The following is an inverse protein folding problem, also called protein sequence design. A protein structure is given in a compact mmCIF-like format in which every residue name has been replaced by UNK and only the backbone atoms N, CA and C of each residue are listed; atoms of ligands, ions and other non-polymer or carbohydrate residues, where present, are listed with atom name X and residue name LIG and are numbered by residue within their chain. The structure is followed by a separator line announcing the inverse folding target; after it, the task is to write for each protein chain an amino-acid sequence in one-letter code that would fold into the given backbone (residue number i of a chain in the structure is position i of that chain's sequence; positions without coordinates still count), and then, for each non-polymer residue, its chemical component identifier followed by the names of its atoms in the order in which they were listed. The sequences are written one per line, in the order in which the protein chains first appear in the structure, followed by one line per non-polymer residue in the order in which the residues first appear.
data_IF_050189209495
#
_entry.id   IF_050189209495
#
_cell.length_a   1.000
_cell.length_b   1.000
_cell.length_c   1.000
_cell.angle_alpha   90.00
_cell.angle_beta   90.00
_cell.angle_gamma   90.00
#
_symmetry.space_group_name_H-M   'P 1'
#
loop_
_entity.id
_entity.type
_entity.pdbx_description
1 polymer ?
#
# COMPACT_ATOMS: atom_id res chain seq x y z
N UNK A 1 87.15 -9.46 52.56
CA UNK A 1 87.36 -8.38 52.36
C UNK A 1 86.56 -7.71 51.89
N UNK A 2 85.97 -6.30 52.05
CA UNK A 2 85.02 -5.79 52.13
C UNK A 2 84.49 -5.66 50.49
N UNK A 3 83.69 -5.10 49.76
CA UNK A 3 83.23 -4.18 49.22
C UNK A 3 81.78 -4.27 48.57
N UNK A 4 80.60 -3.91 48.95
CA UNK A 4 79.48 -3.84 48.39
C UNK A 4 79.38 -3.01 47.24
N UNK A 5 78.24 -3.14 45.96
CA UNK A 5 77.14 -1.89 45.72
C UNK A 5 76.24 -2.49 45.13
N UNK A 6 75.01 -1.55 45.57
CA UNK A 6 74.16 -1.02 44.61
C UNK A 6 73.00 -2.01 43.58
N UNK A 7 71.84 -1.53 43.96
CA UNK A 7 70.56 -1.70 43.65
C UNK A 7 70.37 -1.21 41.57
N UNK A 8 69.77 -2.00 40.97
CA UNK A 8 68.19 -1.27 40.35
C UNK A 8 67.31 -2.11 40.20
N UNK A 9 66.17 -1.82 40.26
CA UNK A 9 64.64 -2.62 39.71
C UNK A 9 64.59 -2.45 38.61
N UNK A 10 64.45 -3.66 37.79
CA UNK A 10 64.34 -3.05 36.24
C UNK A 10 62.43 -3.21 36.62
N UNK A 11 61.63 -2.04 36.08
CA UNK A 11 60.05 -2.64 35.81
C UNK A 11 59.91 -3.20 33.76
N UNK A 12 59.71 -4.22 34.19
CA UNK A 12 58.70 -4.71 33.51
C UNK A 12 57.40 -4.59 32.83
N UNK A 13 57.13 -3.35 31.78
CA UNK A 13 55.92 -2.89 31.70
C UNK A 13 55.27 -4.13 30.67
N UNK A 14 53.70 -4.43 31.62
CA UNK A 14 52.50 -5.05 31.35
C UNK A 14 51.62 -3.93 30.46
N UNK A 15 52.35 -4.52 28.89
CA UNK A 15 50.93 -3.58 27.84
C UNK A 15 49.83 -4.90 27.82
N UNK A 16 49.27 -4.08 28.37
CA UNK A 16 47.45 -4.45 28.15
C UNK A 16 46.63 -4.20 27.11
N UNK A 17 46.71 -5.05 25.82
CA UNK A 17 46.14 -4.51 24.81
C UNK A 17 44.69 -4.71 24.84
N UNK A 18 44.32 -3.24 24.93
CA UNK A 18 42.63 -3.25 25.07
C UNK A 18 42.17 -3.30 23.70
N UNK A 19 41.57 -4.43 23.35
CA UNK A 19 40.54 -4.80 22.21
C UNK A 19 39.19 -3.76 22.45
N UNK A 20 38.91 -3.04 21.69
CA UNK A 20 38.20 -2.23 21.68
C UNK A 20 36.68 -2.63 20.72
N UNK A 21 36.19 -3.57 21.24
CA UNK A 21 34.85 -3.95 20.94
C UNK A 21 33.87 -3.20 20.27
N UNK A 22 34.03 -2.79 19.54
CA UNK A 22 32.84 -2.02 18.51
C UNK A 22 31.68 -2.52 18.61
N UNK A 23 30.65 -2.58 19.42
CA UNK A 23 29.41 -3.07 19.40
C UNK A 23 28.77 -2.14 18.38
N UNK A 24 28.40 -2.41 17.18
CA UNK A 24 27.46 -1.82 16.36
C UNK A 24 26.17 -2.17 17.13
N UNK A 25 25.40 -1.39 17.76
CA UNK A 25 24.35 -1.87 18.00
C UNK A 25 23.44 -1.20 16.73
N UNK A 26 22.98 -1.84 15.99
CA UNK A 26 21.81 -1.44 15.27
C UNK A 26 20.51 -1.01 15.87
N UNK A 27 19.95 0.25 15.94
CA UNK A 27 18.67 0.98 16.58
C UNK A 27 18.02 0.51 15.32
N UNK A 28 17.20 -0.72 15.75
CA UNK A 28 16.11 -0.89 14.84
C UNK A 28 15.19 0.38 15.06
N UNK A 29 15.01 1.37 14.03
CA UNK A 29 14.10 1.94 14.29
C UNK A 29 12.65 1.37 14.38
N UNK A 30 11.89 1.50 15.34
CA UNK A 30 10.22 1.39 15.67
C UNK A 30 9.96 2.48 14.13
N UNK A 31 8.77 1.44 14.34
CA UNK A 31 8.05 1.78 13.00
C UNK A 31 7.23 3.10 12.75
N UNK A 32 7.75 3.94 11.83
CA UNK A 32 7.25 5.53 11.61
C UNK A 32 6.50 5.34 10.53
N UNK A 33 5.40 5.85 10.01
CA UNK A 33 4.78 5.99 8.76
C UNK A 33 5.75 6.26 7.67
N UNK A 34 5.50 5.93 6.96
CA UNK A 34 6.55 5.86 5.57
C UNK A 34 6.34 7.26 4.57
N UNK A 35 6.65 7.89 3.73
CA UNK A 35 6.35 8.74 3.00
C UNK A 35 6.89 8.25 1.89
N UNK A 36 6.42 7.99 0.67
CA UNK A 36 7.03 7.56 -0.30
C UNK A 36 6.88 9.05 -1.42
N UNK A 37 7.79 9.12 -2.37
CA UNK A 37 7.68 10.29 -3.22
C UNK A 37 8.17 10.07 -4.63
N UNK A 38 7.55 10.66 -5.33
CA UNK A 38 8.11 10.20 -6.84
C UNK A 38 7.27 11.42 -7.73
N UNK A 39 8.17 12.41 -8.45
CA UNK A 39 7.87 13.24 -9.68
C UNK A 39 6.70 14.20 -8.84
N UNK A 40 5.13 14.44 -9.43
CA UNK A 40 4.12 14.66 -9.23
C UNK A 40 3.45 14.06 -7.71
N UNK A 41 3.54 12.99 -7.42
CA UNK A 41 2.82 12.28 -6.43
C UNK A 41 3.89 11.64 -5.04
N UNK A 42 3.11 11.65 -3.77
CA UNK A 42 3.31 11.09 -2.39
C UNK A 42 2.37 10.67 -1.78
N UNK A 43 3.04 9.30 -1.05
CA UNK A 43 1.94 8.48 -0.50
C UNK A 43 2.90 8.21 0.99
N UNK A 44 1.21 8.42 1.84
CA UNK A 44 1.80 8.03 3.21
C UNK A 44 1.30 6.58 3.78
N UNK A 45 2.02 6.10 4.20
CA UNK A 45 1.71 4.36 4.64
C UNK A 45 2.32 4.21 5.90
N UNK A 46 0.87 3.76 7.29
CA UNK A 46 1.59 3.10 7.91
C UNK A 46 1.12 1.76 8.07
N UNK A 47 2.50 1.17 8.18
CA UNK A 47 2.54 -0.03 8.22
C UNK A 47 2.04 -0.56 9.83
N UNK A 48 2.14 -0.06 11.17
CA UNK A 48 1.97 -0.43 12.41
C UNK A 48 0.36 -0.20 12.54
N UNK A 49 -0.18 0.59 11.78
CA UNK A 49 -1.88 0.56 12.18
C UNK A 49 -2.39 -0.18 11.32
N UNK A 50 -3.92 -0.07 11.44
CA UNK A 50 -4.99 -0.24 10.82
C UNK A 50 -4.87 0.48 9.29
N UNK A 51 -4.25 2.03 9.90
CA UNK A 51 -4.44 2.68 8.95
C UNK A 51 -4.21 2.49 7.22
N UNK A 52 -3.13 1.31 7.41
CA UNK A 52 -2.51 1.15 5.96
C UNK A 52 -1.60 2.29 5.34
N UNK A 53 -2.17 2.12 4.14
CA UNK A 53 -1.62 3.69 3.43
C UNK A 53 -2.93 4.64 3.14
N UNK A 54 -2.55 5.91 3.96
CA UNK A 54 -4.30 6.30 4.05
C UNK A 54 -3.78 7.85 3.62
N UNK A 55 -2.97 8.24 2.64
CA UNK A 55 -2.74 9.27 1.92
C UNK A 55 -2.19 8.78 0.72
N UNK A 56 -2.44 9.60 -0.48
CA UNK A 56 -1.97 9.65 -1.82
C UNK A 56 -2.41 10.71 -2.37
N UNK A 57 -1.13 11.40 -2.84
CA UNK A 57 -1.37 12.43 -3.26
C UNK A 57 -0.73 12.46 -4.83
N UNK A 58 -1.37 13.40 -5.73
CA UNK A 58 -1.09 13.69 -6.81
C UNK A 58 -1.62 15.22 -7.16
N UNK A 59 -0.32 15.45 -8.06
CA UNK A 59 -0.34 16.85 -8.54
C UNK A 59 -1.14 18.04 -6.89
N UNK A 60 -0.89 17.95 -6.00
CA UNK A 60 -1.06 18.28 -4.45
C UNK A 60 -2.74 17.98 -4.29
N UNK A 61 -3.14 16.73 -5.04
CA UNK A 61 -5.12 16.86 -4.30
C UNK A 61 -4.18 15.10 -4.02
N UNK A 62 -5.00 15.39 -2.48
CA UNK A 62 -5.39 13.63 -2.24
C UNK A 62 -6.54 12.89 -2.70
N UNK A 63 -5.98 11.61 -2.95
CA UNK A 63 -7.17 10.83 -4.04
C UNK A 63 -7.73 9.66 -2.62
N UNK A 64 -7.00 9.63 -1.69
CA UNK A 64 -6.97 8.03 -0.99
C UNK A 64 -7.12 8.42 0.46
N UNK A 65 -8.95 8.30 0.57
CA UNK A 65 -9.06 7.96 2.49
C UNK A 65 -8.23 6.83 3.43
N UNK A 66 -8.63 5.44 2.21
CA UNK A 66 -7.50 4.71 3.09
C UNK A 66 -7.34 3.38 2.58
N UNK A 67 -6.59 2.79 2.41
CA UNK A 67 -5.83 0.98 1.57
C UNK A 67 -5.53 0.79 2.92
N UNK A 68 -6.00 -0.83 3.11
CA UNK A 68 -5.62 -1.19 4.30
C UNK A 68 -5.58 -3.29 3.92
N UNK A 69 -5.11 -4.15 4.50
CA UNK A 69 -5.55 -5.29 4.62
C UNK A 69 -5.30 -6.02 6.03
N UNK A 70 -6.32 -7.01 5.45
CA UNK A 70 -6.83 -7.72 6.78
C UNK A 70 -6.63 -9.14 6.55
N UNK A 71 -6.67 -10.03 7.51
CA UNK A 71 -6.79 -11.66 6.99
C UNK A 71 -7.31 -12.42 8.11
N UNK A 72 -7.53 -13.27 7.90
CA UNK A 72 -7.92 -14.78 9.08
C UNK A 72 -7.49 -15.88 8.21
N UNK A 73 -7.00 -16.72 9.31
CA UNK A 73 -6.60 -18.37 9.29
C UNK A 73 -7.90 -19.23 10.05
N UNK A 74 -8.63 -18.96 11.07
CA UNK A 74 -9.86 -19.14 11.68
C UNK A 74 -10.55 -17.71 12.17
N UNK A 75 -11.83 -18.07 12.39
CA UNK A 75 -12.72 -16.94 13.10
C UNK A 75 -12.69 -15.56 12.27
N UNK A 76 -12.86 -14.33 13.07
CA UNK A 76 -12.97 -13.39 12.68
C UNK A 76 -11.88 -13.03 11.86
N UNK A 77 -11.79 -11.60 11.14
CA UNK A 77 -10.65 -11.18 10.30
C UNK A 77 -10.03 -10.18 11.26
N UNK A 78 -8.60 -9.81 10.87
CA UNK A 78 -7.90 -9.11 12.09
C UNK A 78 -6.94 -8.21 10.85
N UNK A 79 -6.48 -7.19 11.22
CA UNK A 79 -5.77 -6.37 10.35
C UNK A 79 -4.25 -7.08 10.55
N UNK A 80 -3.82 -6.86 9.39
CA UNK A 80 -2.48 -7.45 9.12
C UNK A 80 -1.28 -6.51 10.12
N UNK A 81 -1.76 -5.35 10.74
CA UNK A 81 -0.75 -4.45 11.65
C UNK A 81 -0.70 -5.51 12.83
N UNK A 82 -1.50 -6.67 13.25
CA UNK A 82 -1.14 -7.05 14.94
C UNK A 82 -0.83 -8.27 14.50
N UNK A 83 -0.35 -9.03 13.05
CA UNK A 83 0.35 -10.10 12.96
C UNK A 83 1.75 -9.92 14.36
N UNK A 84 2.57 -8.66 13.71
CA UNK A 84 3.96 -8.46 14.57
C UNK A 84 3.92 -6.85 14.47
N UNK A 85 4.83 -5.88 14.95
CA UNK A 85 5.64 -4.87 14.60
C UNK A 85 6.32 -5.06 13.36
N UNK A 86 6.17 -4.31 12.62
CA UNK A 86 6.53 -4.29 10.78
C UNK A 86 7.88 -4.55 10.74
N UNK A 87 8.69 -5.00 10.49
CA UNK A 87 10.48 -4.61 9.99
C UNK A 87 10.19 -4.16 8.55
N UNK A 88 10.54 -2.64 8.44
CA UNK A 88 10.29 -2.07 7.12
C UNK A 88 11.90 -1.81 6.61
N UNK A 89 11.73 -1.91 5.16
CA UNK A 89 12.96 -1.56 4.45
C UNK A 89 12.81 -0.44 3.32
N UNK A 90 13.62 -0.27 2.92
CA UNK A 90 12.52 1.20 1.68
C UNK A 90 14.69 1.00 0.84
N UNK A 91 14.61 0.98 -0.04
CA UNK A 91 15.11 1.27 -1.67
C UNK A 91 15.31 2.50 -2.28
N UNK A 92 14.89 3.64 -1.66
CA UNK A 92 14.66 4.42 -2.37
C UNK A 92 13.49 5.43 -1.88
N UNK A 93 13.43 6.78 -2.54
CA UNK A 93 12.22 7.36 -1.57
C UNK A 93 10.67 6.86 -1.98
N UNK A 94 10.62 6.43 -3.33
CA UNK A 94 9.29 5.64 -3.80
C UNK A 94 9.06 4.41 -3.64
N UNK A 95 9.79 3.85 -2.43
CA UNK A 95 10.19 2.16 -2.35
C UNK A 95 9.93 1.95 -0.87
N UNK A 96 8.85 1.24 -0.62
CA UNK A 96 8.72 0.61 1.36
C UNK A 96 8.42 -1.08 0.74
N UNK A 97 9.09 -1.49 1.52
CA UNK A 97 8.67 -3.14 2.01
C UNK A 97 8.64 -3.29 3.50
N UNK A 98 7.10 -3.71 3.75
CA UNK A 98 6.66 -4.10 4.71
C UNK A 98 7.12 -5.55 5.83
N UNK A 99 7.50 -6.36 6.78
CA UNK A 99 7.27 -7.36 6.67
C UNK A 99 6.97 -7.58 8.27
N UNK A 100 5.69 -8.36 8.30
CA UNK A 100 4.74 -8.88 9.45
C UNK A 100 5.53 -10.45 9.37
N UNK A 101 5.23 -11.16 10.81
CA UNK A 101 5.91 -12.68 10.77
C UNK A 101 5.27 -12.79 12.19
N UNK A 102 4.72 -14.15 12.35
CA UNK A 102 4.49 -14.68 13.76
C UNK A 102 5.18 -16.10 13.95
N UNK A 103 4.68 -17.33 14.07
CA UNK A 103 5.16 -18.28 14.41
C UNK A 103 4.65 -19.66 13.43
N UNK A 104 3.41 -18.83 12.82
CA UNK A 104 2.72 -19.99 11.49
C UNK A 104 3.00 -19.30 10.49
N UNK A 105 3.35 -17.85 9.94
CA UNK A 105 3.31 -17.57 8.62
C UNK A 105 4.11 -16.06 8.87
N UNK A 106 5.10 -15.55 7.79
CA UNK A 106 5.00 -14.46 7.05
C UNK A 106 3.98 -13.63 6.28
N UNK A 107 3.90 -12.34 6.02
CA UNK A 107 3.33 -12.00 5.02
C UNK A 107 4.00 -10.52 4.77
N UNK A 108 5.02 -10.09 3.85
CA UNK A 108 5.28 -8.94 3.13
C UNK A 108 4.51 -8.14 2.15
N UNK A 109 4.65 -6.83 2.88
CA UNK A 109 4.06 -6.13 1.41
C UNK A 109 4.95 -4.92 1.02
N UNK A 110 4.94 -4.94 -0.37
CA UNK A 110 6.07 -3.69 -0.86
C UNK A 110 5.47 -3.41 -2.43
N UNK A 111 5.45 -1.85 -1.83
CA UNK A 111 5.16 -0.66 -2.65
C UNK A 111 6.20 0.04 -3.54
N UNK A 112 5.53 -0.03 -4.96
CA UNK A 112 6.62 0.89 -5.64
C UNK A 112 5.92 2.04 -6.48
N UNK A 113 6.32 3.06 -5.84
CA UNK A 113 5.60 4.84 -6.45
C UNK A 113 6.24 5.11 -7.81
N UNK A 114 5.27 5.60 -8.52
CA UNK A 114 5.81 6.26 -9.44
C UNK A 114 5.04 7.31 -10.02
N UNK A 115 5.50 8.54 -10.33
CA UNK A 115 4.80 9.30 -10.51
C UNK A 115 4.87 10.31 -12.13
N UNK A 116 4.08 10.81 -11.83
CA UNK A 116 4.03 11.24 -13.66
C UNK A 116 5.07 12.71 -13.58
N UNK A 117 4.70 13.68 -14.66
CA UNK A 117 5.34 15.13 -14.91
C UNK A 117 4.20 15.79 -13.76
N UNK A 118 4.64 16.95 -13.20
CA UNK A 118 3.92 17.81 -12.75
C UNK A 118 3.43 18.39 -13.48
N UNK A 119 2.03 18.29 -13.43
CA UNK A 119 0.61 18.73 -13.70
C UNK A 119 -0.22 17.73 -14.73
N UNK A 120 0.47 16.54 -14.79
CA UNK A 120 0.27 15.55 -16.02
C UNK A 120 -1.19 14.87 -15.02
N UNK A 121 -1.66 14.39 -13.92
CA UNK A 121 -2.58 13.90 -12.91
C UNK A 121 -2.14 12.64 -13.56
N UNK A 122 -0.97 12.17 -13.69
CA UNK A 122 -0.80 10.97 -13.87
C UNK A 122 0.63 9.97 -12.42
N UNK A 123 -0.25 9.14 -12.45
CA UNK A 123 0.51 8.49 -11.17
C UNK A 123 -0.01 6.81 -11.06
N UNK A 124 0.97 6.09 -10.50
CA UNK A 124 0.89 4.19 -10.38
C UNK A 124 1.50 4.03 -9.55
N UNK A 125 1.01 3.02 -8.61
CA UNK A 125 1.45 2.22 -7.93
C UNK A 125 1.53 0.88 -7.88
N UNK A 126 2.71 -0.03 -7.90
CA UNK A 126 3.04 -1.13 -8.06
C UNK A 126 2.54 -2.13 -6.35
N UNK A 127 1.99 -2.99 -6.05
CA UNK A 127 1.83 -3.46 -4.86
C UNK A 127 2.47 -5.13 -4.89
N UNK A 128 3.13 -5.23 -4.08
CA UNK A 128 3.27 -7.26 -4.60
C UNK A 128 3.23 -7.36 -2.65
N UNK A 129 2.62 -8.13 -2.67
CA UNK A 129 2.02 -9.29 -1.59
C UNK A 129 3.02 -10.62 -1.43
N UNK A 130 3.38 -11.07 -0.69
CA UNK A 130 3.83 -12.11 -0.22
C UNK A 130 3.38 -13.01 0.80
N UNK A 131 3.02 -14.07 1.03
CA UNK A 131 2.02 -14.72 2.29
C UNK A 131 2.83 -15.88 2.47
N UNK A 132 3.80 -16.40 3.68
CA UNK A 132 4.38 -17.68 3.45
C UNK A 132 3.88 -18.38 4.51
N UNK A 133 3.80 -19.60 4.44
CA UNK A 133 3.16 -20.66 5.70
C UNK A 133 4.77 -21.45 5.94
N UNK A 134 5.06 -20.70 7.37
CA UNK A 134 6.22 -21.50 8.50
C UNK A 134 6.04 -22.50 9.04
N UNK A 135 4.94 -23.17 9.08
CA UNK A 135 4.46 -24.21 9.86
C UNK A 135 4.99 -25.54 8.67
N UNK A 136 4.84 -26.85 9.71
CA UNK A 136 4.43 -28.03 9.06
C UNK A 136 3.62 -28.59 8.61
N UNK A 137 2.16 -27.67 8.72
CA UNK A 137 1.05 -28.32 8.20
C UNK A 137 0.31 -27.41 7.38
N UNK A 138 -0.39 -27.96 6.13
CA UNK A 138 -1.05 -26.37 5.44
C UNK A 138 -1.93 -25.55 6.27
N UNK A 139 -1.88 -24.43 5.57
CA UNK A 139 -2.70 -23.27 6.50
C UNK A 139 -3.53 -22.83 5.24
N UNK A 140 -4.78 -23.05 5.90
CA UNK A 140 -5.94 -21.83 5.38
C UNK A 140 -5.85 -20.26 5.77
N UNK A 141 -5.82 -20.05 4.68
CA UNK A 141 -5.90 -18.36 4.85
C UNK A 141 -6.60 -17.80 3.90
N UNK A 142 -6.88 -16.69 4.60
CA UNK A 142 -8.38 -15.62 3.83
C UNK A 142 -7.58 -14.57 3.96
N UNK A 143 -7.22 -13.83 2.81
CA UNK A 143 -6.58 -12.24 2.62
C UNK A 143 -7.45 -11.33 1.65
N UNK A 144 -7.49 -9.89 2.89
CA UNK A 144 -8.52 -9.60 2.31
C UNK A 144 -7.94 -7.59 2.30
N UNK A 145 -8.04 -7.08 0.96
CA UNK A 145 -7.67 -5.75 0.65
C UNK A 145 -9.33 -4.72 1.01
N UNK A 146 -9.23 -4.08 1.52
CA UNK A 146 -9.79 -2.61 1.08
C UNK A 146 -9.64 -1.44 0.88
N UNK A 147 -10.46 -0.46 0.10
CA UNK A 147 -9.66 0.43 -0.63
C UNK A 147 -11.14 1.52 -0.41
N UNK A 148 -10.62 2.58 -0.15
CA UNK A 148 -11.50 4.05 -0.21
C UNK A 148 -10.66 5.02 -0.57
N UNK A 149 -11.38 5.41 -1.89
CA UNK A 149 -10.63 6.52 -2.73
C UNK A 149 -11.85 7.58 -2.71
N UNK A 150 -11.10 9.02 -2.55
CA UNK A 150 -12.02 10.11 -2.98
C UNK A 150 -11.57 10.96 -3.93
N UNK A 151 -11.86 10.08 -4.78
CA UNK A 151 -10.97 11.06 -6.25
C UNK A 151 -11.69 12.26 -6.61
N UNK A 152 -12.65 13.01 -5.86
CA UNK A 152 -12.85 14.38 -6.04
C UNK A 152 -14.35 14.82 -5.56
N UNK A 153 -14.80 15.98 -5.57
CA UNK A 153 -16.19 16.18 -5.22
C UNK A 153 -17.22 15.44 -6.10
N UNK A 154 -18.21 15.29 -5.19
CA UNK A 154 -19.48 14.73 -6.25
C UNK A 154 -19.24 13.35 -6.23
N UNK A 155 -18.73 12.61 -5.07
CA UNK A 155 -18.76 11.57 -5.19
C UNK A 155 -18.68 10.47 -6.43
N UNK A 156 -18.20 8.88 -5.69
CA UNK A 156 -17.11 8.31 -6.91
C UNK A 156 -18.53 7.25 -7.25
N UNK A 157 -17.97 6.76 -8.51
CA UNK A 157 -18.79 5.36 -9.23
C UNK A 157 -17.77 4.21 -9.39
N UNK A 158 -17.80 3.28 -8.43
CA UNK A 158 -17.01 2.51 -8.43
C UNK A 158 -17.78 0.99 -8.64
N UNK A 159 -16.69 0.33 -9.97
CA UNK A 159 -16.92 -0.65 -10.52
C UNK A 159 -16.09 -2.01 -10.15
N UNK A 160 -16.27 -3.48 -9.97
CA UNK A 160 -15.27 -4.36 -10.25
C UNK A 160 -15.16 -5.29 -11.71
N UNK A 161 -14.56 -5.86 -11.90
CA UNK A 161 -14.29 -6.65 -12.79
C UNK A 161 -13.24 -8.04 -12.84
N UNK A 162 -13.89 -9.19 -13.63
CA UNK A 162 -13.43 -10.40 -13.32
C UNK A 162 -12.44 -10.61 -14.71
N UNK A 163 -11.80 -11.88 -14.49
CA UNK A 163 -10.52 -12.27 -15.95
C UNK A 163 -11.46 -13.54 -16.10
N UNK A 164 -10.94 -14.23 -17.39
CA UNK A 164 -11.63 -15.39 -18.31
C UNK A 164 -11.83 -16.75 -17.23
N UNK A 165 -11.33 -16.82 -15.81
CA UNK A 165 -11.06 -17.65 -14.78
C UNK A 165 -12.65 -17.16 -13.63
N UNK A 166 -13.02 -16.13 -14.22
CA UNK A 166 -14.25 -15.85 -12.75
C UNK A 166 -13.61 -15.04 -11.66
N UNK A 167 -12.27 -14.93 -11.64
CA UNK A 167 -11.71 -13.90 -10.82
C UNK A 167 -11.68 -12.78 -10.81
N UNK A 168 -11.97 -11.92 -9.89
CA UNK A 168 -12.16 -10.66 -9.60
C UNK A 168 -10.55 -10.05 -9.47
N UNK A 169 -10.31 -8.86 -10.82
CA UNK A 169 -9.03 -8.76 -11.34
C UNK A 169 -8.74 -7.01 -11.60
N UNK A 170 -10.27 -6.51 -11.54
CA UNK A 170 -10.12 -5.23 -11.68
C UNK A 170 -10.77 -4.73 -10.69
N UNK A 171 -10.52 -3.50 -10.37
CA UNK A 171 -11.61 -2.12 -9.65
C UNK A 171 -11.57 -0.95 -10.84
N UNK A 172 -12.23 -0.36 -11.00
CA UNK A 172 -12.34 1.42 -11.47
C UNK A 172 -13.25 1.98 -11.11
N UNK A 173 -12.40 3.05 -10.50
CA UNK A 173 -13.48 4.46 -9.69
C UNK A 173 -13.36 5.28 -10.55
N UNK A 174 -14.04 6.13 -10.59
CA UNK A 174 -14.52 7.47 -11.64
C UNK A 174 -14.35 8.62 -11.07
N UNK A 175 -14.46 10.04 -10.92
CA UNK A 175 -15.54 11.17 -10.80
C UNK A 175 -15.41 11.85 -11.84
N UNK A 176 -16.74 12.08 -11.69
CA UNK A 176 -17.01 12.50 -13.21
C UNK A 176 -16.16 14.30 -13.61
N UNK A 177 -15.51 14.94 -12.57
CA UNK A 177 -14.64 16.52 -12.29
C UNK A 177 -13.01 15.91 -12.11
N UNK A 178 -12.66 15.18 -12.18
CA UNK A 178 -11.49 15.06 -11.18
C UNK A 178 -10.34 13.97 -11.39
N UNK A 179 -10.25 12.79 -10.38
CA UNK A 179 -9.71 11.23 -11.12
C UNK A 179 -10.39 10.59 -11.76
N UNK A 180 -9.84 10.07 -12.81
CA UNK A 180 -10.09 8.32 -12.94
C UNK A 180 -9.08 7.39 -12.10
N UNK A 181 -9.37 6.17 -11.36
CA UNK A 181 -8.83 5.48 -10.80
C UNK A 181 -9.13 3.96 -11.29
N UNK A 182 -8.14 3.11 -11.66
CA UNK A 182 -7.80 1.67 -12.26
C UNK A 182 -7.05 0.99 -11.16
N UNK A 183 -6.89 -0.25 -10.26
CA UNK A 183 -6.74 -1.44 -9.92
C UNK A 183 -6.77 -2.47 -11.01
N UNK A 184 -5.39 -2.83 -11.15
CA UNK A 184 -5.43 -4.27 -12.10
C UNK A 184 -4.81 -5.30 -10.80
N UNK A 185 -5.32 -6.49 -10.89
CA UNK A 185 -4.75 -7.40 -10.36
C UNK A 185 -3.93 -8.74 -11.19
N UNK A 186 -2.59 -8.64 -11.48
CA UNK A 186 -1.96 -9.25 -12.39
C UNK A 186 -2.06 -10.80 -12.31
N UNK A 187 -1.62 -11.10 -10.47
CA UNK A 187 -1.79 -12.88 -10.31
C UNK A 187 -1.71 -12.72 -8.84
N UNK A 188 -2.59 -13.48 -8.51
CA UNK A 188 -3.64 -14.01 -8.46
C UNK A 188 -5.12 -13.19 -8.91
N UNK A 189 -6.08 -13.26 -9.44
CA UNK A 189 -6.90 -12.82 -9.24
C UNK A 189 -8.07 -13.49 -8.02
N UNK A 190 -8.70 -12.53 -7.48
CA UNK A 190 -9.48 -12.09 -6.32
C UNK A 190 -10.55 -13.76 -5.80
N UNK A 191 -10.97 -14.20 -5.50
CA UNK A 191 -11.70 -15.29 -5.40
C UNK A 191 -13.38 -14.34 -4.94
N UNK A 192 -13.33 -13.55 -4.37
CA UNK A 192 -14.75 -12.66 -4.25
C UNK A 192 -14.21 -11.37 -4.00
N UNK A 193 -15.00 -9.91 -4.51
CA UNK A 193 -14.90 -8.54 -4.43
C UNK A 193 -16.48 -7.96 -4.08
N UNK A 194 -16.17 -7.14 -3.52
CA UNK A 194 -17.80 -6.45 -3.23
C UNK A 194 -17.05 -5.00 -3.34
N UNK A 195 -18.04 -4.07 -3.64
CA UNK A 195 -18.64 -2.59 -3.10
C UNK A 195 -19.21 -2.64 -2.39
N UNK A 196 -19.20 -1.17 -2.20
CA UNK A 196 -20.08 -0.81 -0.81
C UNK A 196 -20.07 0.78 -0.70
N UNK A 197 -21.23 1.06 -0.08
CA UNK A 197 -20.44 2.48 0.57
C UNK A 197 -19.93 2.72 2.12
N UNK A 198 -19.01 3.46 2.44
CA UNK A 198 -18.29 3.96 3.62
C UNK A 198 -19.93 4.08 4.81
N UNK A 199 -19.82 3.46 5.85
CA UNK A 199 -18.61 2.41 6.74
C UNK A 199 -19.08 1.07 6.27
N UNK A 200 -20.21 0.66 5.45
CA UNK A 200 -20.75 -0.57 5.75
C UNK A 200 -19.66 -2.10 5.57
N UNK A 201 -18.83 -1.69 4.44
CA UNK A 201 -17.88 -2.81 4.34
C UNK A 201 -16.45 -2.71 5.36
N UNK A 202 -16.17 -1.80 5.76
CA UNK A 202 -15.22 -1.68 6.62
C UNK A 202 -15.64 -2.62 7.80
N UNK A 203 -16.92 -1.64 8.41
CA UNK A 203 -17.18 -2.12 9.48
C UNK A 203 -17.62 -3.64 9.72
N UNK A 204 -17.77 -4.80 8.42
CA UNK A 204 -17.97 -6.10 8.24
C UNK A 204 -16.48 -6.51 8.49
N UNK A 205 -15.27 -5.55 7.99
CA UNK A 205 -13.97 -6.36 8.36
C UNK A 205 -13.54 -6.10 9.79
N UNK A 206 -14.58 -6.07 10.44
CA UNK A 206 -13.59 -5.12 12.03
C UNK A 206 -15.20 -5.75 12.69
N UNK A 207 -16.25 -6.82 12.35
CA UNK A 207 -17.65 -6.74 13.29
C UNK A 207 -17.37 -8.28 14.42
N UNK A 208 -15.79 -8.33 14.56
CA UNK A 208 -15.71 -9.65 15.25
C UNK A 208 -16.36 -10.88 14.83
N UNK A 209 -17.05 -11.24 13.07
CA UNK A 209 -17.41 -12.35 12.72
C UNK A 209 -16.85 -12.44 11.65
N UNK A 210 -16.76 -13.94 10.90
CA UNK A 210 -16.33 -13.86 9.73
C UNK A 210 -16.92 -13.39 8.99
N UNK A 211 -16.42 -12.69 7.61
CA UNK A 211 -16.28 -12.20 6.47
C UNK A 211 -16.19 -13.13 5.19
N UNK A 212 -16.87 -13.04 5.03
CA UNK A 212 -17.25 -13.47 3.05
C UNK A 212 -17.54 -12.37 2.22
N UNK A 213 -17.19 -11.88 1.11
CA UNK A 213 -17.69 -11.17 0.43
C UNK A 213 -18.33 -11.42 -0.40
N UNK A 214 -19.41 -10.33 -1.10
CA UNK A 214 -21.11 -10.98 -1.25
C UNK A 214 -20.89 -11.29 -2.67
N UNK A 215 -19.63 -10.84 -3.47
CA UNK A 215 -19.74 -10.80 -5.09
C UNK A 215 -20.48 -9.94 -5.58
N UNK A 216 -20.94 -8.94 -5.26
CA UNK A 216 -21.24 -7.56 -5.92
C UNK A 216 -20.22 -6.52 -6.64
N UNK A 217 -20.29 -7.26 -7.59
CA UNK A 217 -19.35 -6.12 -8.59
C UNK A 217 -19.64 -4.58 -8.54
N UNK A 218 -20.60 -4.36 -8.82
CA UNK A 218 -21.34 -2.78 -9.08
C UNK A 218 -21.95 -2.88 -10.16
N UNK A 219 -22.27 -1.62 -10.66
CA UNK A 219 -21.71 -0.54 -10.30
C UNK A 219 -22.59 0.23 -9.18
N UNK A 220 -21.59 0.69 -8.41
CA UNK A 220 -22.92 1.54 -7.45
C UNK A 220 -21.55 3.32 -7.20
N UNK A 221 -22.69 3.99 -6.84
CA UNK A 221 -22.59 5.47 -6.63
C UNK A 221 -23.88 6.42 -7.77
N UNK A 222 -23.24 7.67 -7.70
CA UNK A 222 -22.09 8.39 -6.36
C UNK A 222 -22.28 8.68 -5.49
N UNK A 223 -21.28 8.43 -4.60
CA UNK A 223 -21.52 8.62 -3.09
C UNK A 223 -19.65 8.29 -2.70
N UNK A 224 -19.45 8.06 -1.12
CA UNK A 224 -18.52 7.74 -0.44
C UNK A 224 -18.72 6.17 -0.82
N UNK A 225 -17.92 6.06 -2.03
CA UNK A 225 -17.83 4.30 -2.69
C UNK A 225 -16.67 3.49 -2.03
N UNK A 226 -16.81 2.46 -1.90
CA UNK A 226 -15.87 1.59 -1.47
C UNK A 226 -15.56 0.12 -1.95
N UNK A 227 -14.53 -0.41 -1.75
CA UNK A 227 -14.89 -1.35 -2.61
C UNK A 227 -13.50 -2.26 -1.36
N UNK A 228 -13.48 -3.62 -2.20
CA UNK A 228 -12.86 -4.69 -1.41
C UNK A 228 -12.45 -6.24 -2.04
N UNK A 229 -11.21 -6.58 -2.09
CA UNK A 229 -11.26 -8.06 -2.57
C UNK A 229 -10.78 -8.94 -1.54
N UNK A 230 -10.87 -10.21 -1.67
CA UNK A 230 -10.69 -11.76 -0.78
C UNK A 230 -10.24 -12.82 -1.95
N UNK A 231 -9.33 -12.93 -1.43
CA UNK A 231 -7.95 -14.39 -1.91
C UNK A 231 -8.50 -15.25 -0.58
N UNK A 232 -8.92 -16.56 -0.97
CA UNK A 232 -9.03 -17.59 -0.22
C UNK A 232 -7.43 -18.44 -0.69
N UNK A 233 -7.08 -19.40 0.26
CA UNK A 233 -5.89 -19.89 -0.23
C UNK A 233 -5.73 -20.85 1.02
N UNK A 234 -5.08 -22.18 0.35
CA UNK A 234 -4.55 -23.31 1.76
C UNK A 234 -3.26 -23.15 0.49
N UNK A 235 -2.07 -22.44 1.79
CA UNK A 235 -0.97 -22.59 1.71
C UNK A 235 0.02 -24.25 2.14
N UNK A 236 0.51 -24.74 0.85
CA UNK A 236 1.16 -26.12 1.59
C UNK A 236 1.98 -25.72 2.59
N UNK A 237 2.21 -27.04 3.32
CA UNK A 237 3.86 -26.95 4.49
C UNK A 237 4.69 -26.37 4.18
N UNK A 238 5.53 -25.54 5.24
CA UNK A 238 6.83 -24.86 4.89
C UNK A 238 8.14 -25.75 3.74
N UNK A 239 8.56 -25.09 2.85
CA UNK A 239 9.39 -26.16 2.40
C UNK A 239 8.96 -26.46 0.69
N UNK A 240 7.55 -26.88 0.90
CA UNK A 240 6.53 -27.51 -0.11
C UNK A 240 6.55 -26.50 -1.31
N UNK A 241 6.18 -27.10 -2.51
CA UNK A 241 5.18 -26.42 -3.51
C UNK A 241 4.25 -25.83 -2.78
N UNK A 242 3.58 -24.28 -3.26
CA UNK A 242 2.48 -23.94 -2.94
C UNK A 242 2.82 -23.01 -1.17
N UNK A 243 4.03 -23.42 -0.80
CA UNK A 243 4.36 -22.65 0.53
C UNK A 243 4.19 -21.39 0.58
N UNK A 244 4.32 -20.68 -0.35
CA UNK A 244 3.83 -18.92 -0.85
C UNK A 244 3.18 -19.01 -2.08
N UNK A 245 2.35 -18.06 -1.59
CA UNK A 245 0.95 -17.31 -2.68
C UNK A 245 1.97 -15.51 -2.28
N UNK A 246 1.35 -15.69 -3.74
CA UNK A 246 2.00 -14.39 -4.35
C UNK A 246 0.92 -13.28 -5.06
N UNK A 247 0.56 -12.18 -4.59
CA UNK A 247 -0.39 -11.58 -5.52
C UNK A 247 0.38 -10.16 -5.80
N UNK A 248 0.45 -9.93 -6.85
CA UNK A 248 0.90 -8.41 -7.71
C UNK A 248 -0.15 -7.80 -8.56
N UNK A 249 -0.03 -6.10 -7.95
CA UNK A 249 -1.14 -5.61 -8.72
C UNK A 249 -0.53 -4.18 -9.06
N UNK A 250 -1.40 -3.48 -9.97
CA UNK A 250 -0.83 -2.14 -10.26
C UNK A 250 -2.08 -1.25 -10.34
N UNK A 251 -1.99 -0.06 -9.50
CA UNK A 251 -2.78 0.94 -9.33
C UNK A 251 -2.67 2.44 -10.81
N UNK A 252 -3.39 2.43 -11.30
CA UNK A 252 -3.15 3.46 -12.15
C UNK A 252 -4.10 4.50 -12.08
N UNK A 253 -3.60 5.96 -12.18
CA UNK A 253 -4.41 7.09 -11.84
C UNK A 253 -4.07 8.13 -12.64
N UNK A 254 -5.28 8.67 -13.29
CA UNK A 254 -5.47 9.36 -14.58
C UNK A 254 -6.33 10.88 -14.29
N UNK A 255 -5.88 12.16 -14.46
CA UNK A 255 -6.91 13.18 -14.41
C UNK A 255 -7.98 13.02 -15.65
N UNK A 256 -9.19 13.11 -15.49
CA UNK A 256 -10.37 13.51 -16.07
C UNK A 256 -10.20 14.76 -16.94
N UNK A 257 -9.72 14.66 -18.41
CA UNK A 257 -9.86 16.13 -18.80
C UNK A 257 -11.22 16.77 -19.22
N UNK A 258 -10.97 17.92 -18.51
CA UNK A 258 -12.24 19.18 -18.34
C UNK A 258 -12.53 19.17 -19.77
N UNK A 259 -14.08 18.64 -19.70
CA UNK A 259 -14.76 18.90 -21.20
C UNK A 259 -15.07 19.65 -21.56
N UNK A 260 -14.52 21.06 -22.59
CA UNK A 260 -14.58 21.77 -22.96
C UNK A 260 -15.02 23.52 -22.25
N UNK A 261 -14.55 23.64 -20.96
CA UNK A 261 -14.35 24.82 -20.36
C UNK A 261 -13.57 25.89 -20.96
N UNK A 262 -12.40 25.20 -21.74
CA UNK A 262 -11.50 26.04 -22.50
C UNK A 262 -11.80 26.12 -23.98
N UNK A 263 -12.95 25.03 -24.53
CA UNK A 263 -13.93 25.62 -26.21
C UNK A 263 -15.10 26.43 -25.39
N UNK A 264 -15.55 26.44 -24.54
CA UNK A 264 -16.46 27.59 -23.84
C UNK A 264 -16.05 28.96 -24.01
N UNK A 265 -15.03 29.13 -23.46
CA UNK A 265 -13.78 30.37 -23.11
C UNK A 265 -13.49 30.45 -24.53
N UNK A 266 -13.08 30.43 -25.35
CA UNK A 266 -12.89 30.22 -26.66
C UNK A 266 -13.97 30.88 -27.58
N UNK A 267 -14.80 30.12 -27.68
CA UNK A 267 -15.86 30.66 -28.02
C UNK A 267 -16.76 31.84 -27.10
N UNK A 268 -16.48 31.98 -26.79
CA UNK A 268 -16.69 33.36 -26.00
C UNK A 268 -16.42 34.02 -26.59
N UNK A 269 -14.99 33.91 -26.51
CA UNK A 269 -13.96 35.34 -26.95
C UNK A 269 -14.62 35.38 -28.24
N UNK A 270 -14.56 34.57 -28.90
CA UNK A 270 -15.28 34.66 -30.79
C UNK A 270 -16.14 35.62 -30.71
N UNK A 271 -17.36 35.38 -29.89
CA UNK A 271 -18.52 35.90 -29.43
C UNK A 271 -18.73 37.14 -30.16
N UNK A 272 -17.55 37.60 -28.50
CA UNK A 272 -17.76 39.20 -28.01
C UNK A 272 -17.21 39.92 -29.51
N UNK A 273 -16.12 39.06 -30.10
CA UNK A 273 -15.46 39.74 -31.40
C UNK A 273 -15.75 39.88 -32.31
N UNK A 274 -17.41 38.58 -32.62
CA UNK A 274 -18.36 39.08 -33.44
C UNK A 274 -19.22 40.09 -33.67
N UNK A 275 -19.48 40.12 -31.90
CA UNK A 275 -20.63 41.25 -31.59
C UNK A 275 -19.96 42.82 -32.03
N UNK A 276 -18.41 42.81 -31.84
CA UNK A 276 -18.16 44.29 -31.77
C UNK A 276 -18.05 44.58 -33.35
N UNK A 277 -17.84 43.56 -34.13
CA UNK A 277 -17.71 43.92 -35.67
C UNK A 277 -19.16 44.26 -35.85
N UNK A 278 -20.59 44.08 -35.96
CA UNK A 278 -21.76 44.53 -35.86
C UNK A 278 -22.16 45.54 -35.41
N UNK A 279 -21.23 46.61 -34.33
CA UNK A 279 -21.36 47.89 -33.52
C UNK A 279 -20.65 48.61 -34.53
N UNK A 280 -19.48 48.46 -35.25
CA UNK A 280 -18.64 49.33 -35.84
C UNK A 280 -19.09 49.64 -37.34
#
# INVERSE_FOLDING_TARGET
MKTGIISKPQAWLVRSSLCLAISVTMLLSQANAATLTDLNSSASIDPSTQAGMYNWVIDGQDILAQQAFWFRTAGQEFSISTISAPVNSSLGANHLKSIYANASFSLSVEYLLTGGTPLSGLASLNESIAIHNTTTLPLAFHFFQYSDFDLGPGGDFVQLGTNIFGKFNLANQVNSASFNFAESVSTPGADHGQVGFFPGLLNSLNDGAPTTLSDLAGPIGPGDATWAFQWDVILSPAGQSGDTYLISKLKHVELVPEPSSIALGLMGLAGINWIRRRRS
#
